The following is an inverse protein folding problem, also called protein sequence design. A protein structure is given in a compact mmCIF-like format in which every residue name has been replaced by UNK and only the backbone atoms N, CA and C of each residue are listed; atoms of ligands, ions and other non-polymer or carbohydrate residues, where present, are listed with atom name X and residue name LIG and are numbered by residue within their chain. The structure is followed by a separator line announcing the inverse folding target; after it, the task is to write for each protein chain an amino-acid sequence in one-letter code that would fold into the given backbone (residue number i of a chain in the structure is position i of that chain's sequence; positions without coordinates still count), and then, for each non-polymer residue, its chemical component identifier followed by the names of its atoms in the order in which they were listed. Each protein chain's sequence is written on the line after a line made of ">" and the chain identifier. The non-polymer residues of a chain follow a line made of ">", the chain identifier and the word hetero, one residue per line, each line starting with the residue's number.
data_IF_696954115478
#
_entry.id   IF_696954115478
#
_cell.length_a   1.000
_cell.length_b   1.000
_cell.length_c   1.000
_cell.angle_alpha   90.00
_cell.angle_beta   90.00
_cell.angle_gamma   90.00
#
_symmetry.space_group_name_H-M   'P 1'
#
loop_
_entity.id
_entity.type
_entity.pdbx_description
1 polymer ?
#
# COMPACT_ATOMS: atom_id res chain seq x y z
N UNK A 1 7.27 8.62 19.51
CA UNK A 1 7.76 7.62 20.30
C UNK A 1 6.73 6.28 20.32
N UNK A 2 6.72 5.36 19.90
CA UNK A 2 5.71 4.34 19.88
C UNK A 2 6.18 3.14 21.11
N UNK A 3 4.82 3.33 21.66
CA UNK A 3 5.21 2.52 23.25
C UNK A 3 4.83 0.71 22.97
N UNK A 4 5.59 0.22 21.85
CA UNK A 4 5.07 -1.24 21.52
C UNK A 4 5.94 -2.03 21.12
N UNK A 5 6.58 -3.14 22.10
CA UNK A 5 7.14 -3.84 21.56
C UNK A 5 6.91 -5.45 21.58
N UNK A 6 6.89 -5.75 20.24
CA UNK A 6 6.19 -7.53 20.19
C UNK A 6 7.26 -7.94 20.76
N UNK A 7 8.60 -7.86 20.51
CA UNK A 7 9.99 -8.81 21.23
C UNK A 7 9.39 -8.72 22.68
N UNK A 8 9.00 -8.10 22.96
CA UNK A 8 8.81 -8.29 24.71
C UNK A 8 8.39 -9.97 24.76
N UNK A 9 7.16 -10.37 23.73
CA UNK A 9 6.42 -11.28 24.21
C UNK A 9 6.64 -12.61 23.18
N UNK A 10 7.64 -12.20 21.76
CA UNK A 10 7.42 -12.67 20.73
C UNK A 10 8.83 -12.74 19.83
N UNK A 11 9.35 -13.82 19.64
CA UNK A 11 10.38 -13.90 18.07
C UNK A 11 10.39 -13.11 17.26
N UNK A 12 10.82 -12.22 16.86
CA UNK A 12 10.35 -11.43 15.43
C UNK A 12 11.47 -10.97 14.94
N UNK A 13 11.01 -11.54 13.67
CA UNK A 13 12.04 -11.22 12.31
C UNK A 13 11.93 -10.38 11.48
N UNK A 14 12.68 -9.45 11.07
CA UNK A 14 12.19 -8.62 9.57
C UNK A 14 12.74 -8.85 8.96
N UNK A 15 12.18 -9.40 7.36
CA UNK A 15 12.65 -9.26 6.14
C UNK A 15 12.14 -8.02 5.21
N UNK A 16 12.42 -8.68 3.81
CA UNK A 16 11.63 -7.53 2.74
C UNK A 16 11.45 -8.14 1.51
N UNK A 17 10.77 -8.20 0.99
CA UNK A 17 10.02 -8.51 -0.44
C UNK A 17 9.64 -7.63 -1.07
N UNK A 18 9.53 -8.33 -2.54
CA UNK A 18 9.29 -6.83 -3.56
C UNK A 18 7.74 -7.19 -3.99
N UNK A 19 7.34 -5.50 -3.65
CA UNK A 19 5.58 -5.50 -4.51
C UNK A 19 5.38 -5.76 -5.87
N UNK A 20 4.60 -6.27 -6.60
CA UNK A 20 3.96 -6.38 -7.59
C UNK A 20 4.33 -5.38 -8.87
N UNK A 21 4.39 -5.31 -10.14
CA UNK A 21 4.11 -3.99 -11.11
C UNK A 21 2.77 -4.31 -11.66
N UNK A 22 2.01 -3.03 -11.35
CA UNK A 22 1.99 -1.99 -10.81
C UNK A 22 1.70 -2.61 -9.11
N UNK A 23 2.24 -1.99 -8.42
CA UNK A 23 2.28 -1.54 -7.04
C UNK A 23 0.90 -1.97 -6.25
N UNK A 24 0.38 -2.78 -6.46
CA UNK A 24 -1.47 -2.61 -5.96
C UNK A 24 -1.89 -3.80 -5.47
N UNK A 25 -2.93 -3.81 -4.94
CA UNK A 25 -3.29 -5.35 -4.33
C UNK A 25 -3.83 -6.41 -5.53
N UNK A 26 -4.40 -5.60 -6.35
CA UNK A 26 -4.55 -6.64 -7.80
C UNK A 26 -3.21 -7.23 -8.21
N UNK A 27 -2.87 -6.76 -8.66
CA UNK A 27 -1.34 -7.60 -9.38
C UNK A 27 -0.86 -8.12 -8.20
N UNK A 28 -0.81 -7.86 -6.61
CA UNK A 28 -0.19 -8.52 -5.92
C UNK A 28 -0.74 -10.29 -5.37
N UNK A 29 -2.26 -10.07 -5.53
CA UNK A 29 -2.98 -11.26 -5.28
C UNK A 29 -2.97 -12.29 -6.15
N UNK A 30 -2.49 -11.55 -7.62
CA UNK A 30 -1.97 -12.54 -8.79
C UNK A 30 -0.90 -13.03 -8.39
N UNK A 31 0.01 -12.20 -8.04
CA UNK A 31 1.66 -13.15 -8.18
C UNK A 31 1.37 -13.87 -6.88
N UNK A 32 0.88 -13.81 -5.86
CA UNK A 32 1.03 -14.92 -4.57
C UNK A 32 0.39 -16.02 -5.29
N UNK A 33 0.19 -16.35 -6.10
CA UNK A 33 -0.44 -18.01 -6.55
C UNK A 33 -1.55 -18.48 -5.24
N UNK A 34 -1.97 -18.20 -4.90
CA UNK A 34 -2.14 -18.65 -3.48
C UNK A 34 -3.65 -18.80 -4.26
N UNK A 35 -4.51 -20.47 -3.99
CA UNK A 35 -5.78 -20.31 -4.01
C UNK A 35 -6.67 -20.53 -2.99
N UNK A 36 -7.13 -18.81 -2.85
CA UNK A 36 -7.97 -18.57 -1.33
C UNK A 36 -9.23 -19.54 -1.18
N UNK A 37 -9.28 -19.64 -2.15
CA UNK A 37 -10.31 -20.81 -1.96
C UNK A 37 -10.57 -22.00 -1.30
N UNK A 38 -9.31 -22.76 -1.45
CA UNK A 38 -9.24 -23.71 -0.63
C UNK A 38 -8.57 -23.75 0.82
N UNK A 39 -8.47 -22.21 1.58
CA UNK A 39 -7.88 -21.89 2.87
C UNK A 39 -8.89 -21.22 3.58
N UNK A 40 -8.75 -21.58 4.76
CA UNK A 40 -9.68 -20.65 5.51
C UNK A 40 -9.05 -19.47 6.31
N UNK A 41 -9.73 -18.48 5.55
CA UNK A 41 -9.58 -16.88 5.05
C UNK A 41 -10.15 -16.01 5.93
N UNK A 42 -10.00 -15.32 6.81
CA UNK A 42 -10.36 -14.13 8.12
C UNK A 42 -10.36 -12.98 7.09
N UNK A 43 -10.98 -12.02 7.01
CA UNK A 43 -11.36 -10.45 6.17
C UNK A 43 -11.22 -9.45 7.31
N UNK A 44 -10.29 -8.42 7.37
CA UNK A 44 -10.52 -7.93 8.70
C UNK A 44 -10.78 -6.88 7.80
N UNK A 45 -12.10 -6.13 7.64
CA UNK A 45 -12.29 -5.04 6.90
C UNK A 45 -12.58 -3.67 7.97
N UNK A 46 -13.04 -4.12 9.03
CA UNK A 46 -13.43 -3.45 10.56
C UNK A 46 -12.79 -3.48 11.45
N UNK A 47 -12.48 -2.82 12.19
CA UNK A 47 -11.45 -3.05 13.69
C UNK A 47 -13.14 -3.71 14.38
N UNK A 48 -13.75 -2.82 14.68
CA UNK A 48 -14.30 -2.88 15.75
C UNK A 48 -15.21 -4.41 16.11
N UNK A 49 -15.45 -5.08 14.16
CA UNK A 49 -16.03 -6.30 14.21
C UNK A 49 -15.42 -7.11 13.17
N UNK A 50 -14.29 -7.50 13.37
CA UNK A 50 -13.75 -8.88 12.80
C UNK A 50 -14.25 -10.03 13.61
N UNK A 51 -14.96 -10.68 12.94
CA UNK A 51 -15.09 -12.25 13.47
C UNK A 51 -14.36 -13.57 13.15
N UNK A 52 -13.07 -13.35 13.86
CA UNK A 52 -11.91 -14.09 14.04
C UNK A 52 -11.82 -15.53 14.79
N UNK A 53 -12.81 -16.29 13.86
CA UNK A 53 -12.78 -17.35 14.62
C UNK A 53 -11.22 -18.48 15.19
N UNK A 54 -10.34 -17.89 14.86
CA UNK A 54 -9.41 -18.34 15.90
C UNK A 54 -8.75 -20.06 14.44
N UNK A 55 -9.38 -20.61 13.76
CA UNK A 55 -8.81 -21.73 12.56
C UNK A 55 -8.59 -21.15 11.56
N UNK A 56 -8.55 -19.77 11.09
CA UNK A 56 -8.14 -19.26 9.53
C UNK A 56 -6.49 -19.54 9.89
N UNK A 57 -6.25 -19.46 8.05
CA UNK A 57 -4.98 -19.71 7.97
C UNK A 57 -4.08 -18.37 7.55
N UNK A 58 -5.16 -17.58 6.81
CA UNK A 58 -4.82 -16.21 6.43
C UNK A 58 -5.69 -15.49 6.51
N UNK A 59 -5.22 -14.04 6.80
CA UNK A 59 -5.85 -12.61 7.18
C UNK A 59 -5.36 -11.79 6.14
N UNK A 60 -6.69 -10.83 5.79
CA UNK A 60 -6.83 -10.22 4.65
C UNK A 60 -7.19 -9.03 4.98
N UNK A 61 -6.29 -7.77 5.55
CA UNK A 61 -6.60 -7.10 6.26
C UNK A 61 -6.19 -5.73 4.81
N UNK A 62 -7.22 -4.46 5.36
CA UNK A 62 -7.38 -3.34 4.41
C UNK A 62 -6.36 -2.27 5.25
N UNK A 63 -6.18 -2.16 6.71
CA UNK A 63 -5.53 -1.74 7.21
C UNK A 63 -4.11 -1.80 7.17
N UNK A 64 -3.06 -1.00 7.15
CA UNK A 64 -3.44 0.42 7.21
C UNK A 64 -4.02 1.66 6.20
N UNK A 65 -3.71 0.52 5.31
CA UNK A 65 -4.34 1.42 3.74
C UNK A 65 -5.68 2.28 3.76
N UNK A 66 -6.88 1.33 3.92
CA UNK A 66 -7.81 2.20 4.40
C UNK A 66 -7.97 3.40 5.27
N UNK A 67 -6.98 3.78 6.73
CA UNK A 67 -6.54 4.51 7.37
C UNK A 67 -6.11 6.22 6.76
N UNK A 68 -4.71 5.69 5.75
CA UNK A 68 -4.10 6.11 5.38
C UNK A 68 -5.37 7.15 4.21
N UNK A 69 -5.76 6.21 3.45
CA UNK A 69 -6.75 6.75 2.32
C UNK A 69 -8.14 7.83 2.92
N UNK A 70 -8.24 7.64 4.14
CA UNK A 70 -9.44 8.44 5.15
C UNK A 70 -8.31 9.69 6.09
N UNK A 71 -7.15 9.75 6.46
CA UNK A 71 -6.04 10.49 6.73
C UNK A 71 -6.46 12.06 6.71
N UNK A 72 -7.43 12.49 5.52
CA UNK A 72 -7.73 13.62 5.00
C UNK A 72 -8.98 13.50 4.90
N UNK A 73 -10.04 14.02 4.33
CA UNK A 73 -11.15 14.95 3.52
C UNK A 73 -11.04 16.22 3.31
N UNK A 74 -10.50 16.33 1.94
CA UNK A 74 -10.63 17.80 1.58
C UNK A 74 -9.76 18.42 2.43
N UNK A 75 -9.84 19.52 2.67
CA UNK A 75 -8.67 20.45 3.56
C UNK A 75 -8.51 19.52 5.18
N UNK A 76 -9.51 19.13 5.58
CA UNK A 76 -9.78 18.58 7.22
C UNK A 76 -8.85 17.28 6.98
N UNK A 77 -8.03 17.03 7.84
CA UNK A 77 -7.16 16.40 8.62
C UNK A 77 -8.02 15.40 9.50
N UNK A 78 -8.52 13.98 9.29
CA UNK A 78 -9.21 13.51 10.44
C UNK A 78 -8.96 12.65 11.13
N UNK A 79 -7.34 11.83 10.87
CA UNK A 79 -6.77 11.34 11.60
C UNK A 79 -5.06 11.51 11.70
N UNK A 80 -3.91 11.31 12.23
CA UNK A 80 -2.41 11.52 12.05
C UNK A 80 -2.09 10.38 11.67
N UNK A 81 -0.78 10.35 11.24
CA UNK A 81 0.23 8.92 11.06
C UNK A 81 0.35 8.14 12.81
N UNK A 82 0.86 9.15 13.79
CA UNK A 82 0.77 8.01 14.74
C UNK A 82 -0.46 7.75 14.88
N UNK A 83 -1.58 7.84 14.71
CA UNK A 83 -2.73 7.62 15.36
C UNK A 83 -3.35 6.41 14.58
N UNK A 84 -2.93 6.22 12.99
CA UNK A 84 -3.07 5.29 12.35
C UNK A 84 -2.09 4.01 12.47
N UNK A 85 -1.06 4.52 12.62
CA UNK A 85 0.04 3.79 13.64
C UNK A 85 -0.35 3.00 14.64
N UNK A 86 -0.75 3.33 15.45
CA UNK A 86 -1.36 2.96 16.81
C UNK A 86 -2.34 2.14 17.26
N UNK A 87 -3.43 3.07 16.02
CA UNK A 87 -4.75 1.73 15.51
C UNK A 87 -4.27 0.49 15.07
N UNK A 88 -3.42 0.58 13.58
CA UNK A 88 -2.99 -0.86 13.44
C UNK A 88 -2.17 -1.76 14.39
N UNK A 89 -1.43 -1.67 15.13
CA UNK A 89 -0.77 -1.82 15.86
C UNK A 89 -1.52 -2.60 16.57
N UNK A 90 -2.46 -1.83 17.57
CA UNK A 90 -3.52 -2.50 18.35
C UNK A 90 -4.21 -3.62 17.56
N UNK A 91 -4.62 -3.40 16.40
CA UNK A 91 -5.05 -4.64 15.32
C UNK A 91 -4.35 -5.75 15.60
N UNK A 92 -3.00 -5.56 15.45
CA UNK A 92 -2.40 -6.60 15.27
C UNK A 92 -1.96 -7.61 16.27
N UNK A 93 -2.03 -6.72 17.69
CA UNK A 93 -2.14 -7.29 18.91
C UNK A 93 -3.50 -8.20 18.94
N UNK A 94 -4.02 -7.96 19.10
CA UNK A 94 -5.42 -8.07 19.53
C UNK A 94 -5.32 -9.57 18.42
N UNK A 95 -5.37 -9.33 17.29
CA UNK A 95 -4.98 -10.73 16.12
C UNK A 95 -4.54 -11.72 16.89
N UNK A 96 -3.40 -11.68 17.57
CA UNK A 96 -1.97 -12.19 17.78
C UNK A 96 -2.41 -12.97 19.22
N UNK A 97 -3.52 -12.04 19.76
CA UNK A 97 -3.29 -12.65 21.22
C UNK A 97 -5.05 -13.66 20.71
N UNK A 98 -5.73 -13.40 19.84
CA UNK A 98 -6.99 -14.24 19.56
C UNK A 98 -7.02 -15.56 18.89
N UNK A 99 -5.64 -15.99 18.39
CA UNK A 99 -5.51 -17.04 17.58
C UNK A 99 -4.44 -17.62 17.57
N UNK A 100 -4.23 -19.13 17.45
CA UNK A 100 -3.71 -20.28 17.69
C UNK A 100 -2.46 -19.88 17.09
N UNK A 101 -1.13 -19.98 16.74
CA UNK A 101 0.44 -20.39 15.25
C UNK A 101 1.51 -20.69 16.73
N UNK A 102 2.39 -21.15 15.65
CA UNK A 102 3.56 -21.85 15.84
C UNK A 102 4.55 -20.40 15.31
N UNK A 103 4.12 -20.60 13.89
CA UNK A 103 4.79 -18.78 13.50
C UNK A 103 3.55 -18.37 12.49
N UNK A 104 3.94 -17.11 12.46
CA UNK A 104 2.99 -15.75 11.36
C UNK A 104 3.68 -14.91 10.64
N UNK A 105 3.46 -15.52 9.34
CA UNK A 105 4.64 -14.04 8.55
C UNK A 105 3.13 -12.92 8.10
N UNK A 106 3.76 -12.14 8.39
CA UNK A 106 3.19 -10.71 7.51
C UNK A 106 3.77 -9.83 7.01
N UNK A 107 2.88 -9.68 5.87
CA UNK A 107 3.48 -9.08 4.66
C UNK A 107 2.89 -7.93 3.85
N UNK A 108 2.88 -7.33 3.11
CA UNK A 108 2.02 -6.24 2.47
C UNK A 108 2.19 -5.77 0.80
N UNK A 109 1.33 -6.05 0.32
CA UNK A 109 1.41 -5.71 -1.06
C UNK A 109 2.02 -4.53 -1.72
N UNK A 110 1.74 -3.59 -0.79
CA UNK A 110 2.67 -2.29 -1.59
C UNK A 110 3.32 -1.25 -0.30
N UNK A 111 4.12 -0.23 -0.55
CA UNK A 111 4.40 0.42 0.24
C UNK A 111 3.30 2.21 -0.39
N UNK A 112 4.15 3.29 0.15
CA UNK A 112 3.38 4.44 -0.06
C UNK A 112 4.31 5.13 -0.33
N UNK A 113 3.64 6.53 -1.48
CA UNK A 113 4.47 7.61 -1.43
C UNK A 113 3.75 8.74 -0.95
N UNK A 114 3.93 10.19 -0.18
CA UNK A 114 3.62 10.69 0.46
C UNK A 114 3.76 11.95 -0.71
N UNK A 115 2.64 12.95 -0.73
CA UNK A 115 2.24 13.84 -1.78
C UNK A 115 2.32 14.92 -1.22
N UNK A 116 2.86 14.83 0.03
CA UNK A 116 3.61 16.57 0.45
C UNK A 116 4.02 17.24 0.11
N UNK A 117 4.45 18.82 -0.71
CA UNK A 117 5.05 19.18 -1.70
C UNK A 117 6.74 19.10 -1.13
N UNK A 118 6.99 19.09 -0.18
CA UNK A 118 8.38 18.64 -0.18
C UNK A 118 9.29 17.15 -0.35
N UNK A 119 7.99 16.41 -0.43
CA UNK A 119 8.62 14.98 -0.90
C UNK A 119 8.40 14.39 -1.98
N UNK A 120 7.81 15.56 -2.94
CA UNK A 120 7.22 15.28 -4.65
C UNK A 120 8.33 15.94 -5.62
N UNK A 121 8.53 15.15 -6.23
CA UNK A 121 9.28 15.81 -7.48
C UNK A 121 8.47 16.24 -8.72
N UNK A 122 8.10 17.76 -9.01
CA UNK A 122 7.35 18.22 -9.55
C UNK A 122 7.69 17.80 -10.89
N UNK A 123 6.56 17.56 -12.07
CA UNK A 123 6.68 17.20 -13.47
C UNK A 123 6.75 19.07 -13.95
N UNK A 124 7.84 19.19 -14.59
CA UNK A 124 7.90 20.44 -15.67
C UNK A 124 6.05 21.25 -16.20
N UNK A 125 5.50 22.12 -15.75
CA UNK A 125 4.44 22.36 -15.66
C UNK A 125 3.89 22.11 -17.21
N UNK A 126 4.50 22.36 -18.08
CA UNK A 126 4.14 22.26 -19.98
C UNK A 126 3.88 20.52 -19.87
N UNK A 127 4.08 20.12 -19.00
CA UNK A 127 3.79 18.56 -18.97
C UNK A 127 2.86 18.28 -17.95
N UNK A 128 2.53 18.26 -16.77
CA UNK A 128 1.49 18.10 -16.32
C UNK A 128 0.31 18.13 -16.57
N UNK A 129 -0.36 19.14 -17.43
CA UNK A 129 -1.65 19.00 -18.15
C UNK A 129 -1.28 17.88 -18.82
N UNK A 130 -0.39 17.75 -19.44
CA UNK A 130 -0.32 16.39 -20.92
C UNK A 130 -0.62 15.24 -20.11
N UNK A 131 0.45 14.67 -18.85
CA UNK A 131 0.40 13.98 -18.05
C UNK A 131 -1.07 13.69 -17.43
N UNK A 132 -2.07 14.24 -16.87
CA UNK A 132 -3.05 14.64 -16.09
C UNK A 132 -4.10 14.07 -17.28
N UNK A 133 -3.87 15.01 -18.33
CA UNK A 133 -5.20 14.26 -19.33
C UNK A 133 -5.31 12.57 -19.41
N UNK A 134 -3.60 12.04 -19.59
CA UNK A 134 -3.63 10.62 -20.21
C UNK A 134 -3.68 9.71 -18.78
N UNK A 135 -2.87 9.73 -17.81
CA UNK A 135 -2.81 9.68 -16.61
C UNK A 135 -4.09 9.39 -15.80
N UNK A 136 -4.90 10.66 -15.95
CA UNK A 136 -5.94 10.69 -14.60
C UNK A 136 -5.29 10.69 -13.22
N UNK A 137 -5.80 10.36 -12.46
CA UNK A 137 -5.29 10.38 -10.99
C UNK A 137 -4.75 9.04 -10.55
N UNK A 138 -4.61 7.95 -11.49
CA UNK A 138 -3.60 6.78 -10.98
C UNK A 138 -2.02 7.23 -11.02
N UNK A 139 -1.55 6.41 -10.80
CA UNK A 139 -0.04 6.09 -10.84
C UNK A 139 0.42 5.31 -11.63
N UNK A 140 -0.83 4.45 -12.64
CA UNK A 140 -0.68 3.66 -13.63
C UNK A 140 -1.51 4.06 -14.41
N UNK A 141 -1.21 3.09 -15.94
CA UNK A 141 -2.55 2.90 -16.42
C UNK A 141 -1.95 1.56 -17.66
N UNK A 142 -3.50 0.62 -18.39
CA UNK A 142 -2.75 0.05 -18.89
C UNK A 142 -2.20 0.50 -20.41
N UNK A 143 -1.07 -0.24 -21.25
CA UNK A 143 -0.69 0.36 -22.19
C UNK A 143 -1.66 -0.01 -23.24
N UNK A 144 -2.52 -0.66 -23.21
CA UNK A 144 -4.03 -1.07 -24.47
C UNK A 144 -5.09 0.10 -24.16
N UNK A 145 -4.85 0.83 -23.43
CA UNK A 145 -5.79 2.06 -22.80
C UNK A 145 -5.50 3.09 -23.89
N UNK A 146 -4.06 3.55 -23.16
CA UNK A 146 -3.21 4.72 -23.49
C UNK A 146 -2.12 5.01 -24.15
N UNK A 147 -1.92 5.80 -24.75
CA UNK A 147 -0.28 5.83 -25.17
C UNK A 147 0.57 7.20 -24.51
N UNK A 148 1.59 6.72 -23.85
CA UNK A 148 2.20 7.41 -22.84
C UNK A 148 3.81 7.31 -23.00
N UNK A 149 4.43 6.84 -24.41
CA UNK A 149 4.98 6.63 -24.87
C UNK A 149 6.39 7.70 -24.09
N UNK A 150 5.78 9.04 -25.21
CA UNK A 150 6.49 10.06 -24.70
C UNK A 150 7.13 10.27 -23.35
N UNK A 151 6.45 9.91 -22.23
CA UNK A 151 6.67 10.48 -21.27
C UNK A 151 7.57 9.37 -20.46
N UNK A 152 7.95 8.21 -21.01
CA UNK A 152 8.91 7.28 -20.74
C UNK A 152 9.90 7.80 -21.20
N UNK A 153 9.74 8.10 -22.51
CA UNK A 153 11.23 9.06 -23.24
C UNK A 153 11.53 9.93 -22.71
N UNK A 154 10.52 11.15 -21.58
CA UNK A 154 11.22 12.06 -20.48
C UNK A 154 11.26 11.39 -19.22
N UNK A 155 11.12 10.18 -18.69
CA UNK A 155 11.68 9.85 -17.51
C UNK A 155 10.47 9.87 -16.80
N UNK A 156 9.54 10.31 -17.04
CA UNK A 156 8.07 10.65 -16.02
C UNK A 156 7.26 9.18 -15.39
N UNK A 157 7.74 8.45 -16.95
CA UNK A 157 7.01 6.96 -16.84
C UNK A 157 7.46 5.54 -16.84
N UNK A 158 7.71 4.56 -16.75
CA UNK A 158 8.36 3.18 -16.88
C UNK A 158 6.99 2.85 -17.93
N UNK A 159 7.68 1.73 -18.42
CA UNK A 159 6.64 0.50 -19.25
C UNK A 159 7.25 -0.78 -18.73
N UNK A 160 5.95 -1.36 -18.12
CA UNK A 160 6.32 -2.59 -17.15
C UNK A 160 4.97 -3.16 -17.17
N UNK A 161 4.62 -4.59 -17.27
CA UNK A 161 3.65 -5.83 -17.28
C UNK A 161 2.22 -5.18 -17.73
N UNK A 162 2.85 -4.59 -19.69
CA UNK A 162 1.80 -3.64 -19.90
C UNK A 162 0.92 -2.76 -19.57
N UNK A 163 2.06 -1.53 -18.54
CA UNK A 163 1.61 -0.88 -18.15
C UNK A 163 2.61 0.34 -18.16
N UNK A 164 1.95 1.73 -18.57
CA UNK A 164 2.69 2.80 -17.60
C UNK A 164 2.30 3.12 -16.25
N UNK A 165 3.49 3.03 -15.68
CA UNK A 165 3.74 3.39 -14.36
C UNK A 165 4.31 4.45 -14.26
N UNK A 166 4.21 5.56 -13.02
CA UNK A 166 4.81 6.40 -12.69
C UNK A 166 6.04 6.44 -12.12
N UNK A 167 7.55 6.93 -12.49
CA UNK A 167 8.68 6.83 -11.90
C UNK A 167 8.82 7.58 -10.33
N UNK A 168 9.53 6.96 -9.54
CA UNK A 168 9.80 7.72 -8.36
C UNK A 168 8.39 8.50 -7.73
N UNK A 169 8.69 10.18 -7.09
CA UNK A 169 7.48 10.46 -6.36
C UNK A 169 7.76 11.63 -7.81
N UNK A 170 7.23 11.43 -8.87
CA UNK A 170 6.75 12.24 -9.95
C UNK A 170 5.18 12.11 -9.83
N UNK A 171 4.59 13.78 -9.56
CA UNK A 171 3.06 13.59 -9.32
C UNK A 171 3.19 14.74 -10.44
N UNK A 172 1.27 14.44 -10.38
CA UNK A 172 0.51 15.76 -11.19
C UNK A 172 -0.56 16.37 -10.78
N UNK A 173 -0.69 17.37 -10.12
CA UNK A 173 -1.97 17.86 -10.03
C UNK A 173 -3.26 18.10 -10.65
N UNK A 174 -4.19 17.14 -9.80
CA UNK A 174 -5.54 16.85 -10.50
C UNK A 174 -6.73 17.50 -9.62
N UNK A 175 -7.70 18.06 -10.29
CA UNK A 175 -8.62 18.51 -9.78
C UNK A 175 -9.28 17.68 -8.65
N UNK A 176 -10.10 18.06 -7.42
CA UNK A 176 -11.03 17.24 -6.92
C UNK A 176 -10.89 16.47 -5.71
N UNK A 177 -9.77 15.70 -5.73
CA UNK A 177 -9.07 14.63 -4.99
C UNK A 177 -7.67 15.17 -4.61
N UNK A 178 -7.54 15.46 -3.15
CA UNK A 178 -6.23 15.31 -2.50
C UNK A 178 -5.98 14.34 -1.52
N UNK A 179 -5.23 13.36 -2.40
CA UNK A 179 -4.69 12.19 -1.43
C UNK A 179 -3.51 12.53 -0.62
N UNK A 180 -3.60 12.55 0.70
CA UNK A 180 -2.17 12.46 1.41
C UNK A 180 -0.88 11.43 0.41
N UNK A 181 -1.52 10.17 0.73
CA UNK A 181 -0.66 9.27 0.12
C UNK A 181 -1.03 8.57 -1.30
N UNK A 182 -0.03 8.28 -1.81
CA UNK A 182 -0.58 6.90 -3.32
C UNK A 182 0.46 5.91 -3.13
N UNK A 183 -0.06 5.34 -4.31
CA UNK A 183 0.90 3.90 -4.65
C UNK A 183 0.48 3.55 -5.98
N UNK A 184 0.51 2.25 -6.43
CA UNK A 184 0.54 1.86 -8.09
C UNK A 184 1.75 2.38 -8.62
N UNK A 185 2.47 3.30 -8.05
CA UNK A 185 3.62 3.80 -9.10
C UNK A 185 4.85 2.55 -9.06
N UNK A 186 6.33 3.60 -9.06
CA UNK A 186 7.57 2.50 -9.27
C UNK A 186 8.36 3.58 -7.80
N UNK A 187 8.29 3.27 -6.64
CA UNK A 187 9.73 4.21 -5.75
C UNK A 187 10.10 2.75 -5.20
N UNK A 188 11.25 3.08 -4.02
CA UNK A 188 11.71 2.06 -3.43
C UNK A 188 10.71 2.29 -2.55
N UNK A 189 10.27 3.06 -1.83
CA UNK A 189 8.94 2.98 -0.71
C UNK A 189 7.89 2.12 -1.37
N UNK A 190 7.33 2.29 -2.53
CA UNK A 190 6.52 1.90 -3.27
C UNK A 190 6.45 0.24 -3.25
N UNK A 191 8.06 -0.30 -3.65
CA UNK A 191 8.15 -1.26 -4.15
C UNK A 191 9.06 -2.43 -2.99
N UNK A 192 9.36 -1.80 -2.23
CA UNK A 192 10.18 -2.46 -0.74
C UNK A 192 9.35 -2.79 0.08
N UNK A 193 8.73 -4.33 0.32
CA UNK A 193 7.47 -4.20 1.37
C UNK A 193 8.15 -4.95 2.65
N UNK A 194 7.90 -4.56 3.90
CA UNK A 194 8.51 -5.58 5.33
C UNK A 194 7.87 -7.00 5.16
N UNK A 195 8.54 -8.18 5.58
CA UNK A 195 8.05 -8.80 6.65
C UNK A 195 8.10 -9.17 7.53
N UNK A 196 7.22 -8.83 8.15
CA UNK A 196 7.40 -9.73 9.84
C UNK A 196 6.96 -11.31 10.16
N UNK A 197 8.01 -11.97 10.25
CA UNK A 197 8.42 -13.71 10.95
C UNK A 197 8.09 -13.18 12.52
N UNK A 198 7.03 -13.71 12.76
CA UNK A 198 6.76 -13.83 14.25
C UNK A 198 6.39 -15.45 14.77
N UNK A 199 7.47 -15.57 15.98
CA UNK A 199 7.29 -16.65 16.47
C UNK A 199 6.95 -16.43 18.14
N UNK A 200 6.16 -17.67 18.06
CA UNK A 200 6.16 -17.84 20.02
C UNK A 200 7.09 -19.05 20.73
#
# INVERSE_FOLDING_TARGET
>A
MFSHDLKANFSVNLGFSYSSLPSDTINFKSMLNINLSKKKVGVINDFDLTPIKGNEEIFLSRFPDSYLESIQEGKTRIQTIPEVYNKTFKLLEDLLEKIEFEDITIISDHGYVILEPEFIIPVEPSMQKLIARIMGGGRFKKASEVNADKFVKEGYLIKANDNYIAKSRYTWPISGKFKVFQHGGISLLECITPVLTIKK
#
